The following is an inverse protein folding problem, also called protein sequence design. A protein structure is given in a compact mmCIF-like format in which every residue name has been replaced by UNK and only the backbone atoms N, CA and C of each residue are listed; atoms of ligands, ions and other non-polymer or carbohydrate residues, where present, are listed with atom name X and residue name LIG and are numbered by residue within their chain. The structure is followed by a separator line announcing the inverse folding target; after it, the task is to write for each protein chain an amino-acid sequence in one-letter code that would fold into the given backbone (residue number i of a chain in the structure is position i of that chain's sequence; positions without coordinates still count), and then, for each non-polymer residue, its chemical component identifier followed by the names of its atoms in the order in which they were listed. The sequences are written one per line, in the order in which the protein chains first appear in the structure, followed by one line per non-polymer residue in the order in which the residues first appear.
data_IF_826313074618
#
_entry.id   IF_826313074618
#
_cell.length_a   1.000
_cell.length_b   1.000
_cell.length_c   1.000
_cell.angle_alpha   90.00
_cell.angle_beta   90.00
_cell.angle_gamma   90.00
#
_symmetry.space_group_name_H-M   'P 1'
#
loop_
_entity.id
_entity.type
_entity.pdbx_description
1 polymer ?
#
# COMPACT_ATOMS: atom_id res chain seq x y z
N UNK A 1 3.26 -9.04 11.87
CA UNK A 1 2.06 -7.65 12.13
C UNK A 1 0.58 -8.39 11.80
N UNK A 2 0.82 -8.82 10.32
CA UNK A 2 -0.50 -9.64 10.39
C UNK A 2 -0.91 -10.74 11.34
N UNK A 3 0.65 -11.45 12.48
CA UNK A 3 -0.48 -12.35 13.00
C UNK A 3 -1.12 -12.06 14.00
N UNK A 4 -0.74 -10.97 14.60
CA UNK A 4 -1.26 -10.07 15.51
C UNK A 4 -2.57 -9.10 15.36
N UNK A 5 -2.73 -8.89 14.16
CA UNK A 5 -3.95 -7.88 13.55
C UNK A 5 -4.99 -8.89 13.39
N UNK A 6 -4.73 -10.33 12.44
CA UNK A 6 -5.69 -11.13 12.10
C UNK A 6 -5.23 -12.35 12.46
N UNK A 7 -4.64 -12.72 13.16
CA UNK A 7 -4.20 -14.74 13.27
C UNK A 7 -3.87 -15.05 12.43
N UNK A 8 -3.05 -15.06 11.58
CA UNK A 8 -2.36 -15.12 10.48
C UNK A 8 -1.24 -15.85 10.73
N UNK A 9 -0.36 -17.15 10.54
CA UNK A 9 0.28 -18.25 10.17
C UNK A 9 0.68 -18.07 8.85
N UNK A 10 2.32 -18.08 8.54
CA UNK A 10 3.00 -18.20 7.22
C UNK A 10 3.91 -19.14 7.45
N UNK A 11 3.89 -20.36 6.56
CA UNK A 11 4.76 -21.28 6.34
C UNK A 11 5.65 -21.18 4.78
N UNK A 12 7.05 -21.32 4.44
CA UNK A 12 7.51 -21.19 3.38
C UNK A 12 7.30 -23.03 2.80
N UNK A 13 7.28 -22.32 1.59
CA UNK A 13 6.82 -23.53 0.70
C UNK A 13 7.94 -24.08 -0.13
N UNK A 14 9.35 -24.27 -0.09
CA UNK A 14 10.47 -24.19 -1.09
C UNK A 14 10.04 -25.75 -1.83
N UNK A 15 8.86 -26.54 -1.72
CA UNK A 15 8.78 -27.49 -2.33
C UNK A 15 7.68 -26.99 -3.68
N UNK A 16 7.31 -25.88 -4.05
CA UNK A 16 6.66 -25.25 -5.03
C UNK A 16 7.77 -24.60 -5.84
N UNK A 17 7.76 -25.03 -6.56
CA UNK A 17 8.28 -23.61 -8.02
C UNK A 17 7.44 -22.47 -8.31
N UNK A 18 8.41 -21.76 -8.13
CA UNK A 18 7.76 -20.13 -8.55
C UNK A 18 7.74 -19.84 -9.90
N UNK A 19 7.58 -19.00 -10.83
CA UNK A 19 8.01 -18.49 -11.97
C UNK A 19 8.99 -17.94 -12.24
N UNK A 20 9.88 -17.43 -10.95
CA UNK A 20 11.08 -17.08 -11.00
C UNK A 20 12.49 -17.74 -9.73
N UNK A 21 13.53 -17.74 -9.82
CA UNK A 21 14.08 -18.81 -8.81
C UNK A 21 14.57 -17.89 -7.61
N UNK A 22 14.21 -16.56 -7.87
CA UNK A 22 14.38 -15.70 -6.25
C UNK A 22 12.76 -15.25 -5.79
N UNK A 23 11.79 -15.99 -6.03
CA UNK A 23 10.23 -15.83 -5.93
C UNK A 23 10.45 -16.70 -4.99
N UNK A 24 9.81 -16.23 -3.54
CA UNK A 24 9.58 -16.75 -2.30
C UNK A 24 7.90 -17.11 -2.46
N UNK A 25 7.64 -18.34 -1.76
CA UNK A 25 6.10 -19.14 -1.47
C UNK A 25 5.83 -19.35 -0.54
N UNK A 26 4.89 -18.80 -0.01
CA UNK A 26 4.38 -19.00 1.94
C UNK A 26 3.09 -19.77 1.75
N UNK A 27 2.76 -20.56 2.10
CA UNK A 27 1.46 -20.96 2.51
C UNK A 27 1.13 -20.20 3.74
N UNK A 28 -0.53 -20.11 3.66
CA UNK A 28 -1.08 -18.60 4.85
C UNK A 28 -2.40 -19.52 5.31
N UNK A 29 -2.25 -19.57 6.90
CA UNK A 29 -3.40 -20.63 7.54
C UNK A 29 -3.62 -19.77 8.68
N UNK A 30 -4.92 -19.75 8.97
CA UNK A 30 -5.42 -19.16 10.42
C UNK A 30 -4.65 -19.70 11.54
N UNK A 31 -3.83 -19.03 12.60
CA UNK A 31 -3.19 -19.42 13.27
C UNK A 31 -4.08 -20.22 14.49
N UNK A 32 -5.10 -20.25 14.87
CA UNK A 32 -5.85 -20.66 15.81
C UNK A 32 -6.74 -22.07 15.63
N UNK A 33 -6.66 -22.19 14.08
CA UNK A 33 -7.78 -23.44 13.43
C UNK A 33 -6.57 -24.22 12.61
N UNK A 34 -5.61 -24.22 11.86
CA UNK A 34 -4.81 -24.25 11.14
C UNK A 34 -5.29 -23.91 9.90
N UNK A 35 -6.31 -23.52 9.61
CA UNK A 35 -7.25 -23.47 8.17
C UNK A 35 -6.24 -22.80 7.34
N UNK A 36 -6.69 -23.22 6.10
CA UNK A 36 -5.87 -22.81 4.98
C UNK A 36 -6.64 -21.59 4.24
N UNK A 37 -5.53 -20.35 4.40
CA UNK A 37 -5.94 -19.42 3.93
C UNK A 37 -5.62 -19.12 2.18
N UNK A 38 -4.84 -19.09 1.85
CA UNK A 38 -4.26 -18.98 0.38
C UNK A 38 -2.82 -19.29 0.35
N UNK A 39 -2.20 -18.84 -0.19
CA UNK A 39 -0.95 -18.83 -1.04
C UNK A 39 -0.18 -17.38 -1.09
N UNK A 40 0.86 -16.93 -0.68
CA UNK A 40 1.34 -15.60 -0.71
C UNK A 40 2.64 -15.74 -1.77
N UNK A 41 3.31 -14.70 -2.51
CA UNK A 41 4.45 -14.74 -3.14
C UNK A 41 5.13 -13.60 -3.18
N UNK A 42 6.12 -13.98 -2.52
CA UNK A 42 7.20 -12.50 -3.02
C UNK A 42 8.42 -12.48 -3.73
N UNK A 43 7.98 -11.36 -4.93
CA UNK A 43 9.36 -10.89 -5.84
C UNK A 43 9.78 -10.11 -5.79
N UNK A 44 10.80 -9.50 -4.50
CA UNK A 44 11.39 -8.27 -3.95
C UNK A 44 12.56 -7.82 -5.17
N UNK A 45 13.00 -8.42 -5.96
CA UNK A 45 14.26 -7.80 -6.29
C UNK A 45 14.37 -7.15 -7.95
N UNK A 46 14.77 -5.75 -8.03
CA UNK A 46 15.04 -5.34 -9.80
C UNK A 46 15.55 -6.20 -10.52
N UNK A 47 15.49 -6.63 -11.85
CA UNK A 47 16.08 -7.10 -12.35
C UNK A 47 15.38 -6.87 -14.05
N UNK A 48 16.46 -6.48 -15.03
CA UNK A 48 15.97 -6.51 -16.36
C UNK A 48 14.58 -6.72 -16.97
N UNK A 49 14.11 -7.96 -17.07
CA UNK A 49 13.01 -8.28 -17.35
C UNK A 49 11.70 -8.10 -16.65
N UNK A 50 11.79 -6.83 -15.49
CA UNK A 50 10.94 -6.73 -14.71
C UNK A 50 10.50 -5.24 -14.60
N UNK A 51 9.18 -4.72 -14.71
CA UNK A 51 9.02 -3.18 -15.05
C UNK A 51 9.26 -2.16 -13.44
N UNK A 52 9.49 -1.47 -13.65
CA UNK A 52 9.84 -0.76 -11.93
C UNK A 52 8.70 -0.56 -11.11
N UNK A 53 8.28 0.00 -9.89
CA UNK A 53 7.59 0.29 -9.27
C UNK A 53 7.34 -1.07 -8.25
N UNK A 54 6.80 -1.66 -7.33
CA UNK A 54 5.89 -2.00 -6.55
C UNK A 54 4.48 -2.20 -6.92
N UNK A 55 3.78 -3.52 -6.77
CA UNK A 55 2.28 -3.77 -7.11
C UNK A 55 2.24 -4.87 -6.09
N UNK A 56 0.71 -4.91 -6.38
CA UNK A 56 0.36 -6.50 -5.62
C UNK A 56 -0.81 -7.05 -6.97
N UNK A 57 -0.93 -8.38 -6.97
CA UNK A 57 -1.77 -9.18 -8.00
C UNK A 57 -2.25 -10.18 -7.37
N UNK A 58 -3.44 -10.68 -8.07
CA UNK A 58 -3.59 -12.03 -8.36
C UNK A 58 -3.50 -13.01 -9.44
N UNK A 59 -3.18 -14.48 -8.92
CA UNK A 59 -2.77 -15.34 -10.16
C UNK A 59 -4.48 -15.83 -9.89
N UNK A 60 -4.94 -15.79 -8.81
CA UNK A 60 -6.07 -16.53 -8.28
C UNK A 60 -7.07 -15.49 -7.29
N UNK A 61 -8.02 -15.01 -7.33
CA UNK A 61 -8.72 -14.42 -6.37
C UNK A 61 -10.05 -14.90 -5.54
N UNK A 62 -10.32 -14.89 -4.52
CA UNK A 62 -10.77 -15.69 -3.52
C UNK A 62 -12.50 -15.61 -3.74
N UNK A 63 -13.28 -16.86 -4.13
CA UNK A 63 -14.86 -16.78 -3.83
C UNK A 63 -15.39 -18.24 -3.52
N UNK A 64 -16.62 -17.98 -2.72
CA UNK A 64 -17.29 -18.79 -2.64
C UNK A 64 -17.79 -19.56 -4.01
N UNK A 65 -18.50 -18.89 -4.85
CA UNK A 65 -19.53 -19.14 -6.04
C UNK A 65 -19.07 -20.67 -6.65
N UNK A 66 -19.66 -21.92 -6.71
CA UNK A 66 -19.36 -22.62 -7.51
C UNK A 66 -18.12 -23.68 -6.24
N UNK A 67 -17.83 -23.67 -5.52
CA UNK A 67 -16.91 -23.71 -4.05
C UNK A 67 -16.04 -22.83 -3.28
N UNK A 68 -15.48 -23.41 -2.32
CA UNK A 68 -14.40 -22.54 -1.68
C UNK A 68 -13.30 -22.44 -2.43
N UNK A 69 -12.64 -21.28 -3.16
CA UNK A 69 -11.34 -21.12 -3.80
C UNK A 69 -10.85 -19.88 -3.16
N UNK A 70 -9.42 -20.97 -3.09
CA UNK A 70 -9.00 -19.60 -2.20
C UNK A 70 -8.00 -19.05 -2.88
N UNK A 71 -7.18 -17.74 -2.30
CA UNK A 71 -6.93 -17.03 -3.36
C UNK A 71 -4.93 -17.29 -3.70
N UNK A 72 -4.38 -16.67 -4.77
CA UNK A 72 -2.63 -16.74 -4.93
C UNK A 72 -2.59 -15.54 -5.07
N UNK A 73 -1.58 -14.71 -4.36
CA UNK A 73 -1.58 -13.59 -4.03
C UNK A 73 0.32 -13.22 -4.15
N UNK A 74 0.34 -12.41 -4.93
CA UNK A 74 1.95 -11.80 -5.57
C UNK A 74 1.95 -10.71 -5.15
N UNK A 75 3.29 -9.88 -4.57
CA UNK A 75 4.06 -9.26 -4.44
C UNK A 75 4.71 -8.93 -5.08
N UNK A 76 5.02 -7.81 -5.91
CA UNK A 76 6.66 -7.62 -6.83
C UNK A 76 7.16 -6.20 -6.51
N UNK A 77 7.87 -6.08 -5.86
CA UNK A 77 8.92 -5.27 -5.80
C UNK A 77 10.40 -5.19 -6.65
N UNK A 78 11.02 -3.92 -6.54
CA UNK A 78 12.42 -3.41 -7.35
C UNK A 78 13.48 -2.90 -6.35
N UNK A 79 13.36 -3.64 -5.08
CA UNK A 79 14.98 -3.60 -4.27
C UNK A 79 16.05 -4.10 -5.07
N UNK A 80 16.72 -3.22 -4.37
CA UNK A 80 18.23 -3.48 -4.85
C UNK A 80 18.88 -5.26 -4.86
N UNK A 81 18.78 -6.09 -6.02
CA UNK A 81 19.66 -7.32 -4.95
C UNK A 81 20.91 -7.20 -4.44
N UNK A 82 21.41 -8.11 -3.54
CA UNK A 82 22.21 -7.55 -2.81
C UNK A 82 23.58 -8.49 -3.81
N UNK A 83 24.79 -8.31 -3.51
CA UNK A 83 25.76 -9.09 -3.99
C UNK A 83 25.56 -10.69 -3.54
N UNK A 84 26.03 -11.50 -3.64
CA UNK A 84 26.41 -13.04 -3.19
C UNK A 84 26.42 -12.79 -1.65
N UNK A 85 25.84 -13.48 -1.17
CA UNK A 85 26.35 -13.77 0.43
C UNK A 85 26.17 -12.59 1.45
N UNK A 86 26.08 -11.33 0.61
CA UNK A 86 25.54 -9.86 1.44
C UNK A 86 23.92 -9.63 1.79
N UNK A 87 23.63 -8.96 2.77
CA UNK A 87 22.34 -9.07 3.35
C UNK A 87 21.59 -8.13 2.21
N UNK A 88 20.19 -8.46 1.72
CA UNK A 88 19.43 -7.15 1.37
C UNK A 88 19.36 -5.77 2.43
N UNK A 89 19.80 -5.10 2.28
CA UNK A 89 19.33 -3.51 3.20
C UNK A 89 18.25 -3.11 2.53
N UNK A 90 17.05 -2.26 3.24
CA UNK A 90 16.09 -2.09 2.75
C UNK A 90 16.18 -0.36 3.35
N UNK A 91 15.92 0.46 2.46
CA UNK A 91 15.59 1.73 2.85
C UNK A 91 14.14 2.17 4.00
N UNK A 92 14.18 2.90 4.51
CA UNK A 92 13.12 3.08 5.03
C UNK A 92 12.15 3.21 4.47
N UNK A 93 11.82 4.05 3.22
CA UNK A 93 11.02 3.47 1.79
C UNK A 93 10.75 2.24 1.39
N UNK A 94 11.61 1.45 1.20
CA UNK A 94 12.03 0.30 0.67
C UNK A 94 10.78 -0.58 2.05
N UNK A 95 11.26 -0.26 2.99
CA UNK A 95 10.33 -1.19 4.25
C UNK A 95 9.30 -0.66 4.19
N UNK A 96 8.42 0.72 3.89
CA UNK A 96 7.09 1.23 4.13
C UNK A 96 6.73 0.49 2.52
N UNK A 97 7.27 0.19 1.49
CA UNK A 97 6.83 -0.52 0.15
C UNK A 97 6.69 -1.36 0.27
N UNK A 98 7.22 -2.35 1.02
CA UNK A 98 6.94 -3.75 1.79
C UNK A 98 5.82 -4.01 2.27
N UNK A 99 5.75 -2.68 3.46
CA UNK A 99 4.49 -2.92 4.21
C UNK A 99 2.85 -2.32 3.35
N UNK A 100 3.24 -1.74 1.86
CA UNK A 100 2.01 -1.34 1.43
C UNK A 100 1.76 -2.22 0.72
N UNK A 101 2.63 -3.00 -0.09
CA UNK A 101 2.27 -4.20 -1.26
C UNK A 101 1.48 -5.08 0.05
N UNK A 102 1.84 -5.57 1.25
CA UNK A 102 1.67 -6.68 1.71
C UNK A 102 0.22 -6.14 2.44
N UNK A 103 0.21 -4.95 2.75
CA UNK A 103 -1.39 -4.76 3.00
C UNK A 103 -2.16 -4.49 1.79
N UNK A 104 -2.31 -4.57 0.18
CA UNK A 104 -2.95 -4.90 -0.54
C UNK A 104 -2.65 -6.69 -0.57
N UNK A 105 -2.04 -7.53 -0.31
CA UNK A 105 -1.84 -8.69 -0.15
C UNK A 105 -2.94 -9.61 0.79
N UNK A 106 -2.83 -8.42 2.07
CA UNK A 106 -3.79 -8.69 3.26
C UNK A 106 -4.95 -8.37 2.72
N UNK A 107 -5.58 -7.56 1.82
CA UNK A 107 -6.36 -7.39 1.21
C UNK A 107 -7.37 -8.92 0.31
N UNK A 108 -6.44 -9.11 -0.69
CA UNK A 108 -6.39 -10.44 -1.58
C UNK A 108 -6.70 -11.52 -0.48
N UNK A 109 -5.81 -11.90 0.26
CA UNK A 109 -5.49 -12.62 1.38
C UNK A 109 -6.86 -13.04 2.04
N UNK A 110 -7.34 -12.12 2.34
CA UNK A 110 -8.66 -12.14 4.07
C UNK A 110 -10.00 -11.72 3.01
N UNK A 111 -10.04 -11.59 1.65
CA UNK A 111 -11.05 -11.65 0.79
C UNK A 111 -12.41 -12.80 1.34
N UNK A 112 -13.41 -12.34 1.76
CA UNK A 112 -14.54 -13.64 2.22
C UNK A 112 -16.11 -13.58 1.26
N UNK A 113 -15.72 -13.20 -0.15
CA UNK A 113 -16.73 -13.20 -0.36
C UNK A 113 -17.57 -14.10 -1.35
N UNK A 114 -18.91 -14.31 -1.94
CA UNK A 114 -19.40 -15.22 -2.98
C UNK A 114 -19.06 -14.91 -4.20
N UNK A 115 -18.93 -13.63 -4.84
CA UNK A 115 -18.81 -13.70 -6.03
C UNK A 115 -17.25 -13.32 -6.57
N UNK A 116 -16.47 -13.97 -7.72
CA UNK A 116 -15.11 -13.22 -7.56
C UNK A 116 -15.23 -12.16 -8.03
N UNK A 117 -15.71 -11.22 -8.66
CA UNK A 117 -15.76 -10.13 -9.21
C UNK A 117 -15.77 -9.35 -8.25
N UNK A 118 -15.95 -9.57 -6.34
CA UNK A 118 -15.80 -8.44 -5.83
C UNK A 118 -15.03 -8.78 -4.91
N UNK A 119 -14.09 -9.86 -5.32
CA UNK A 119 -13.54 -10.15 -4.28
C UNK A 119 -11.99 -9.19 -3.98
N UNK A 120 -11.11 -9.19 -2.88
CA UNK A 120 -9.86 -8.72 -2.61
C UNK A 120 -9.84 -7.30 -3.09
N UNK A 121 -8.85 -6.81 -3.87
CA UNK A 121 -8.62 -5.60 -4.58
C UNK A 121 -9.61 -5.12 -5.20
N UNK A 122 -11.08 -5.52 -5.61
CA UNK A 122 -11.66 -5.31 -6.26
C UNK A 122 -12.63 -4.48 -5.98
N UNK A 123 -12.08 -3.71 -5.34
CA UNK A 123 -13.18 -2.11 -4.77
C UNK A 123 -12.60 -0.71 -5.88
N UNK A 124 -13.27 0.12 -5.31
CA UNK A 124 -13.05 1.49 -6.04
C UNK A 124 -11.73 1.56 -5.60
N UNK A 125 -11.29 2.76 -7.08
CA UNK A 125 -9.80 3.06 -7.06
C UNK A 125 -9.27 4.20 -6.17
N UNK A 126 -10.13 4.75 -5.29
CA UNK A 126 -10.53 5.44 -4.35
C UNK A 126 -10.09 5.09 -2.20
N UNK A 127 -10.43 4.00 -2.43
CA UNK A 127 -10.57 3.04 -1.21
C UNK A 127 -9.77 2.24 -1.59
N UNK A 128 -9.15 1.43 -2.30
CA UNK A 128 -8.43 0.47 -2.37
C UNK A 128 -6.92 0.54 -2.26
N UNK A 129 -6.21 1.73 -1.60
CA UNK A 129 -5.82 2.17 -1.60
C UNK A 129 -5.41 2.20 0.26
N UNK A 130 -6.71 2.26 1.05
CA UNK A 130 -6.78 2.49 2.09
C UNK A 130 -6.30 1.39 3.21
N UNK A 131 -6.51 -0.23 2.46
CA UNK A 131 -5.74 -1.17 3.05
C UNK A 131 -3.79 -1.07 3.29
N UNK A 132 -3.45 -0.55 2.28
CA UNK A 132 -1.91 -0.58 2.11
C UNK A 132 -1.38 0.53 2.66
N UNK A 133 -1.57 1.44 2.09
CA UNK A 133 -1.12 2.75 3.39
C UNK A 133 -1.59 2.71 4.80
N UNK A 134 -2.66 1.94 5.28
CA UNK A 134 -3.17 1.91 6.58
C UNK A 134 -1.95 0.57 7.28
N UNK A 135 -1.57 0.06 6.61
CA UNK A 135 -0.26 -1.01 6.88
C UNK A 135 0.98 -0.58 6.60
N UNK A 136 1.01 0.09 6.06
CA UNK A 136 3.01 1.00 6.36
C UNK A 136 2.53 1.79 7.88
N UNK A 137 1.60 2.15 8.47
CA UNK A 137 1.84 2.66 9.61
C UNK A 137 2.41 1.85 10.66
N UNK A 138 2.08 0.36 11.00
CA UNK A 138 2.52 -0.56 11.70
C UNK A 138 4.12 -0.64 11.32
N UNK A 139 4.72 -0.49 10.24
CA UNK A 139 6.27 -0.19 10.10
C UNK A 139 6.95 0.44 11.25
N UNK A 140 6.29 2.06 11.19
CA UNK A 140 6.88 2.92 11.68
C UNK A 140 6.61 2.80 12.96
N UNK A 141 5.87 2.05 13.98
CA UNK A 141 5.93 1.95 15.82
C UNK A 141 6.75 0.92 16.36
N UNK A 142 7.58 1.62 17.42
CA UNK A 142 8.54 1.14 18.23
C UNK A 142 8.24 -0.28 18.94
N UNK A 143 7.08 -0.76 18.74
CA UNK A 143 7.62 -2.53 18.81
C UNK A 143 7.78 -3.29 17.15
N UNK A 144 7.51 -2.78 16.53
CA UNK A 144 7.91 -3.15 14.98
C UNK A 144 8.65 -2.85 14.53
N UNK A 145 9.49 -1.62 14.50
CA UNK A 145 11.05 -1.11 14.25
C UNK A 145 11.71 -2.08 15.18
N UNK A 146 11.72 -1.94 16.75
CA UNK A 146 12.65 -3.12 17.80
C UNK A 146 12.71 -4.32 17.34
N UNK A 147 11.88 -4.73 16.50
CA UNK A 147 11.56 -6.09 16.81
C UNK A 147 11.76 -6.40 15.65
N UNK A 148 12.28 -5.85 14.02
CA UNK A 148 12.28 -6.06 12.64
C UNK A 148 13.71 -5.07 12.31
N UNK A 149 14.20 -4.13 12.64
CA UNK A 149 15.41 -3.13 12.53
C UNK A 149 16.42 -3.46 13.02
N UNK A 150 16.73 -5.02 12.81
CA UNK A 150 18.05 -5.24 13.33
C UNK A 150 19.66 -5.00 12.45
N UNK A 151 20.28 -4.73 13.18
CA UNK A 151 21.80 -4.45 12.75
C UNK A 151 22.05 -5.37 11.83
N UNK A 152 22.41 -5.59 10.89
CA UNK A 152 22.58 -6.89 9.94
C UNK A 152 23.87 -7.70 10.27
N UNK A 153 25.06 -7.28 10.91
CA UNK A 153 25.74 -7.88 11.68
C UNK A 153 25.81 -8.78 13.08
N UNK A 154 25.02 -7.72 13.62
CA UNK A 154 25.11 -8.13 15.47
C UNK A 154 24.29 -8.17 15.77
N UNK A 155 22.94 -8.62 14.83
CA UNK A 155 21.36 -8.51 15.53
C UNK A 155 20.78 -8.00 16.41
N UNK A 156 21.46 -6.45 16.55
CA UNK A 156 21.33 -5.77 17.93
C UNK A 156 20.03 -4.74 17.66
N UNK A 157 18.99 -4.78 18.15
CA UNK A 157 17.53 -3.52 17.78
C UNK A 157 17.95 -2.16 17.43
N UNK A 158 17.42 -1.76 16.70
CA UNK A 158 17.67 -0.56 16.86
C UNK A 158 17.31 0.45 17.84
N UNK A 159 18.20 0.97 18.47
CA UNK A 159 18.13 2.34 19.28
C UNK A 159 16.83 2.99 19.19
N UNK A 160 15.85 2.94 20.23
CA UNK A 160 15.15 4.18 20.60
C UNK A 160 15.00 5.72 19.96
N UNK A 161 16.33 5.85 20.51
CA UNK A 161 16.84 7.65 20.28
C UNK A 161 16.74 7.30 18.98
N UNK A 162 16.98 6.53 18.05
CA UNK A 162 16.76 6.58 16.54
C UNK A 162 15.27 5.96 16.09
N UNK A 163 14.83 5.78 16.51
CA UNK A 163 12.79 5.63 16.40
C UNK A 163 12.24 6.91 16.38
N UNK A 164 13.10 7.62 17.27
CA UNK A 164 12.44 8.63 17.67
C UNK A 164 12.64 10.10 16.78
N UNK A 165 13.75 9.43 16.60
CA UNK A 165 14.33 10.25 15.23
C UNK A 165 14.17 10.53 13.95
N UNK A 166 13.57 9.09 13.72
CA UNK A 166 12.86 8.78 12.01
C UNK A 166 11.44 9.49 12.23
N UNK A 167 11.33 9.16 13.64
CA UNK A 167 9.55 10.22 13.57
C UNK A 167 9.72 11.34 13.67
N UNK A 168 10.98 11.75 14.10
CA UNK A 168 10.74 13.72 14.61
C UNK A 168 10.59 14.07 12.91
N UNK A 169 11.61 13.40 12.01
CA UNK A 169 12.42 13.62 10.69
C UNK A 169 10.60 13.11 9.58
N UNK A 170 9.38 12.54 9.93
CA UNK A 170 8.76 12.40 9.33
C UNK A 170 8.05 13.27 8.44
N UNK A 171 8.05 14.33 8.76
CA UNK A 171 7.32 15.68 8.66
C UNK A 171 8.68 16.36 7.65
N UNK A 172 9.87 15.79 7.59
CA UNK A 172 10.90 16.70 6.99
C UNK A 172 10.54 16.56 5.28
N UNK A 173 10.88 17.60 4.34
CA UNK A 173 10.58 17.67 2.98
C UNK A 173 9.16 17.46 2.94
N UNK A 174 7.77 17.34 3.43
CA UNK A 174 6.56 17.21 3.32
C UNK A 174 5.86 18.03 2.20
N UNK A 175 6.61 19.19 2.03
CA UNK A 175 6.79 20.30 1.09
C UNK A 175 6.93 19.82 -0.35
N UNK A 176 8.19 19.50 -0.12
CA UNK A 176 8.23 18.93 -1.70
C UNK A 176 7.23 17.81 -2.38
N UNK A 177 7.36 16.65 -1.11
CA UNK A 177 7.05 15.24 -1.34
C UNK A 177 5.36 15.51 -1.62
N UNK A 178 4.50 17.02 -1.06
CA UNK A 178 3.33 16.88 -1.38
C UNK A 178 2.84 17.41 -2.66
N UNK A 179 3.95 18.53 -2.94
CA UNK A 179 3.47 19.09 -4.19
C UNK A 179 3.85 18.14 -5.58
N UNK A 180 5.28 17.66 -5.37
CA UNK A 180 5.72 16.86 -6.36
C UNK A 180 4.59 15.16 -6.92
N UNK A 181 3.73 15.14 -6.04
CA UNK A 181 2.65 14.33 -6.26
C UNK A 181 1.48 14.94 -6.08
N UNK A 182 0.79 16.02 -5.83
CA UNK A 182 -0.12 17.15 -6.04
C UNK A 182 -0.16 17.19 -7.33
N UNK A 183 0.74 18.14 -7.85
CA UNK A 183 0.72 18.03 -9.04
C UNK A 183 0.95 17.25 -11.05
N UNK A 184 0.95 15.82 -9.72
CA UNK A 184 1.39 14.45 -10.72
C UNK A 184 -0.24 14.16 -10.69
N UNK A 185 -0.79 14.63 -9.79
CA UNK A 185 -2.51 13.78 -9.55
C UNK A 185 -3.33 14.99 -10.30
N UNK A 186 -3.03 16.31 -10.12
CA UNK A 186 -3.60 17.69 -10.92
C UNK A 186 -3.44 17.77 -12.46
N UNK A 187 -2.72 17.42 -12.73
CA UNK A 187 -1.59 17.12 -14.35
C UNK A 187 -2.59 15.64 -14.91
N UNK A 188 -2.81 14.48 -14.28
CA UNK A 188 -3.53 13.56 -14.30
C UNK A 188 -4.95 14.00 -14.59
N UNK A 189 -5.64 14.93 -13.98
CA UNK A 189 -7.20 14.88 -14.23
C UNK A 189 -7.21 16.16 -15.22
N UNK A 190 -6.26 16.80 -15.21
CA UNK A 190 -6.08 17.86 -16.37
C UNK A 190 -6.35 17.41 -18.12
N UNK A 191 -5.09 16.28 -18.04
CA UNK A 191 -5.32 15.61 -19.14
C UNK A 191 -6.45 14.79 -19.43
N UNK A 192 -7.65 14.20 -18.25
CA UNK A 192 -8.37 13.20 -18.46
C UNK A 192 -9.82 14.29 -18.67
N UNK A 193 -9.39 15.58 -18.61
CA UNK A 193 -11.14 16.86 -18.42
C UNK A 193 -11.33 17.61 -20.10
N UNK A 194 -10.29 16.89 -20.84
CA UNK A 194 -10.25 17.69 -22.49
C UNK A 194 -11.06 17.26 -22.73
N UNK A 195 -12.25 17.70 -23.49
CA UNK A 195 -13.89 17.49 -24.05
C UNK A 195 -13.20 17.57 -25.49
N UNK A 196 -12.31 17.99 -26.10
CA UNK A 196 -11.89 17.45 -27.68
C UNK A 196 -10.45 17.73 -27.56
N UNK A 197 -9.17 16.23 -27.02
CA UNK A 197 -8.23 16.54 -26.74
C UNK A 197 -7.79 16.63 -28.26
N UNK A 198 -8.21 16.51 -29.50
CA UNK A 198 -7.10 16.33 -30.91
C UNK A 198 -6.07 15.59 -30.62
N UNK A 199 -5.38 15.76 -31.44
CA UNK A 199 -3.73 15.70 -30.98
C UNK A 199 -2.80 16.85 -30.20
N UNK A 200 -2.30 16.05 -28.98
CA UNK A 200 -1.77 16.76 -27.66
C UNK A 200 -0.24 16.73 -27.98
N UNK A 201 0.59 18.07 -28.10
CA UNK A 201 1.94 18.21 -27.17
C UNK A 201 1.84 17.34 -25.88
N UNK A 202 2.09 16.55 -25.62
CA UNK A 202 2.13 16.23 -24.28
C UNK A 202 3.39 16.71 -22.87
N UNK A 203 4.28 17.38 -23.82
CA UNK A 203 5.19 18.27 -22.95
C UNK A 203 4.69 19.27 -23.03
N UNK A 204 4.62 19.99 -23.81
CA UNK A 204 4.10 21.39 -23.78
C UNK A 204 2.44 21.44 -23.03
N UNK A 205 1.51 20.23 -22.68
CA UNK A 205 0.40 20.39 -22.15
C UNK A 205 0.76 20.45 -20.67
N UNK A 206 2.30 19.40 -20.70
CA UNK A 206 2.37 19.24 -18.84
C UNK A 206 2.68 20.65 -18.22
N UNK A 207 3.83 21.01 -19.34
CA UNK A 207 4.24 22.43 -19.28
C UNK A 207 3.45 23.60 -18.67
N UNK A 208 2.27 23.85 -19.55
CA UNK A 208 1.58 25.04 -19.76
C UNK A 208 0.84 24.56 -18.40
N UNK A 209 0.17 23.39 -18.07
CA UNK A 209 -0.38 22.88 -16.85
C UNK A 209 0.20 23.33 -15.79
N UNK A 210 1.76 22.91 -15.37
CA UNK A 210 2.54 22.85 -14.41
C UNK A 210 2.61 24.71 -13.79
N UNK A 211 2.75 25.55 -15.18
CA UNK A 211 2.84 26.72 -15.17
C UNK A 211 1.69 27.46 -14.55
N UNK A 212 0.44 26.92 -14.93
CA UNK A 212 -1.18 27.69 -14.42
C UNK A 212 -1.13 27.16 -12.93
N UNK A 213 -0.90 26.09 -12.73
CA UNK A 213 -0.85 25.65 -11.10
C UNK A 213 0.26 26.35 -10.41
N UNK A 214 1.39 26.87 -10.93
CA UNK A 214 2.34 28.11 -9.60
C UNK A 214 3.14 26.82 -9.69
N UNK A 215 3.45 25.90 -10.00
CA UNK A 215 4.59 24.93 -9.71
C UNK A 215 5.75 25.68 -9.24
N UNK A 216 6.12 25.52 -8.08
CA UNK A 216 7.19 26.02 -7.36
C UNK A 216 8.68 25.72 -8.73
N UNK A 217 9.28 26.89 -8.70
CA UNK A 217 10.70 26.81 -9.29
C UNK A 217 12.34 25.67 -8.73
N UNK A 218 12.21 24.95 -9.41
CA UNK A 218 13.07 23.39 -9.45
C UNK A 218 12.62 22.36 -8.96
N UNK A 219 10.74 22.46 -8.46
CA UNK A 219 10.30 20.88 -8.82
C UNK A 219 9.60 20.70 -9.94
N UNK A 220 9.56 19.33 -9.93
CA UNK A 220 9.30 18.17 -11.46
C UNK A 220 8.32 17.68 -10.29
N UNK A 221 7.19 17.07 -11.07
CA UNK A 221 5.89 15.91 -10.96
C UNK A 221 6.82 14.87 -10.27
N UNK A 222 6.05 14.53 -9.35
CA UNK A 222 6.31 12.69 -9.28
C UNK A 222 6.33 11.54 -10.37
N UNK A 223 5.90 11.98 -11.45
CA UNK A 223 5.82 11.36 -12.46
C UNK A 223 5.84 12.18 -13.75
N UNK A 224 6.57 12.16 -14.88
CA UNK A 224 6.11 13.12 -15.94
C UNK A 224 5.58 12.29 -17.11
N UNK A 225 4.63 13.18 -17.73
CA UNK A 225 4.02 12.43 -18.54
C UNK A 225 4.39 10.99 -19.66
N UNK A 226 5.77 11.34 -19.80
CA UNK A 226 5.80 10.67 -20.92
C UNK A 226 6.55 8.81 -20.12
N UNK A 227 6.35 8.99 -18.82
CA UNK A 227 6.91 7.91 -18.20
C UNK A 227 5.65 7.69 -17.01
N UNK A 228 4.78 8.30 -16.83
CA UNK A 228 3.86 8.50 -15.91
C UNK A 228 2.92 7.31 -16.27
N UNK A 229 3.43 5.81 -15.94
CA UNK A 229 2.90 4.43 -15.88
C UNK A 229 1.45 4.14 -15.54
N UNK A 230 1.24 4.97 -13.86
CA UNK A 230 -0.04 4.81 -13.17
C UNK A 230 -1.30 4.87 -14.16
N UNK A 231 -1.29 6.17 -15.02
CA UNK A 231 -2.09 6.87 -15.72
C UNK A 231 -1.97 6.86 -17.20
N UNK A 232 -0.67 6.36 -18.03
CA UNK A 232 -0.77 6.04 -19.68
C UNK A 232 -0.85 5.08 -19.90
N UNK A 233 -0.25 3.89 -19.06
CA UNK A 233 -0.03 2.17 -19.31
C UNK A 233 -0.06 1.23 -18.65
N UNK A 234 -0.69 2.24 -17.26
CA UNK A 234 -1.73 0.53 -16.06
C UNK A 234 -3.20 1.22 -16.21
N UNK A 235 -3.15 -0.23 -15.84
CA UNK A 235 -4.92 -0.59 -15.88
C UNK A 235 -6.03 0.14 -15.13
N UNK A 236 -5.55 1.73 -14.56
CA UNK A 236 -6.22 1.53 -13.40
C UNK A 236 -6.37 3.22 -12.81
N UNK A 237 -5.52 3.98 -12.88
CA UNK A 237 -5.18 5.06 -12.33
C UNK A 237 -5.38 6.76 -13.00
N UNK A 238 -6.15 6.18 -14.32
CA UNK A 238 -6.47 6.69 -15.65
C UNK A 238 -7.46 8.15 -14.87
N UNK A 239 -7.41 9.67 -14.59
CA UNK A 239 -8.25 10.44 -13.98
C UNK A 239 -8.89 9.73 -13.09
N UNK A 240 -7.57 8.93 -11.94
CA UNK A 240 -7.77 8.36 -10.67
C UNK A 240 -6.48 8.19 -9.69
N UNK A 241 -4.89 9.51 -10.43
CA UNK A 241 -4.12 9.31 -9.17
C UNK A 241 -4.22 9.93 -8.29
N UNK A 242 -5.17 10.79 -7.88
CA UNK A 242 -5.43 11.31 -6.84
C UNK A 242 -5.78 10.27 -5.89
N UNK A 243 -6.42 9.17 -6.29
CA UNK A 243 -6.73 7.72 -5.44
C UNK A 243 -5.44 8.12 -4.04
N UNK A 244 -4.45 8.12 -4.01
CA UNK A 244 -3.45 7.93 -3.43
C UNK A 244 -3.69 8.80 -1.96
N UNK A 245 -4.47 10.07 -2.17
CA UNK A 245 -4.33 10.98 -1.03
C UNK A 245 -5.59 11.48 -0.79
N UNK A 246 -6.49 10.90 -1.71
CA UNK A 246 -7.63 10.55 -1.03
C UNK A 246 -7.96 9.39 0.43
N UNK A 247 -6.88 8.33 -0.11
CA UNK A 247 -7.14 6.87 0.76
C UNK A 247 -5.86 7.51 1.62
N UNK A 248 -5.02 8.35 1.87
CA UNK A 248 -4.31 8.75 2.86
C UNK A 248 -4.88 9.61 4.04
N UNK A 249 -6.25 10.44 3.54
CA UNK A 249 -7.34 10.81 4.41
C UNK A 249 -8.09 10.01 5.32
N UNK A 250 -8.24 8.54 4.72
CA UNK A 250 -8.85 7.75 5.54
C UNK A 250 -7.83 6.34 6.19
N UNK A 251 -5.99 6.59 5.63
CA UNK A 251 -5.67 5.79 6.39
C UNK A 251 -4.84 5.95 7.70
N UNK A 252 -4.59 7.68 7.55
CA UNK A 252 -4.52 8.58 8.77
C UNK A 252 -5.45 8.52 9.99
N UNK A 253 -6.77 8.89 10.14
CA UNK A 253 -7.78 8.50 10.54
C UNK A 253 -8.08 7.36 10.63
N UNK A 254 -7.70 6.12 10.03
CA UNK A 254 -8.07 4.56 10.30
C UNK A 254 -7.01 3.90 11.77
N UNK A 255 -5.60 4.74 11.47
CA UNK A 255 -4.95 4.39 12.44
C UNK A 255 -4.64 4.88 13.49
N UNK A 256 -5.18 6.25 13.75
CA UNK A 256 -5.73 7.44 15.07
C UNK A 256 -6.70 6.36 15.51
N UNK A 257 -7.62 5.56 14.99
CA UNK A 257 -8.62 5.21 16.17
C UNK A 257 -7.61 3.60 17.12
N UNK A 258 -6.73 3.04 16.66
CA UNK A 258 -5.68 2.49 17.09
C UNK A 258 -4.80 3.17 18.37
N UNK A 259 -4.47 4.44 17.66
CA UNK A 259 -3.62 5.37 18.71
C UNK A 259 -4.61 5.76 19.51
N UNK A 260 -5.81 5.94 19.63
CA UNK A 260 -7.21 6.56 20.55
C UNK A 260 -7.45 5.11 21.71
N UNK A 261 -7.26 3.91 20.98
CA UNK A 261 -7.32 3.04 21.87
C UNK A 261 -6.31 2.87 22.58
N UNK A 262 -5.87 3.20 22.30
CA UNK A 262 -4.07 3.03 23.12
C UNK A 262 -3.22 1.73 23.08
N UNK A 263 -3.76 0.95 21.79
CA UNK A 263 -3.16 -0.23 21.50
C UNK A 263 -2.93 -0.66 20.11
N UNK A 264 -2.06 -0.47 19.49
CA UNK A 264 -1.89 -0.52 17.72
C UNK A 264 -2.27 -1.69 17.76
N UNK A 265 -2.57 -2.78 18.23
CA UNK A 265 -2.70 -4.45 17.58
C UNK A 265 -4.41 -4.68 18.78
N UNK A 266 -5.17 -3.22 19.00
CA UNK A 266 -6.44 -3.38 19.41
C UNK A 266 -7.19 -4.58 18.73
N UNK A 267 -7.58 -6.22 19.57
CA UNK A 267 -8.62 -7.37 19.24
C UNK A 267 -9.55 -7.07 18.17
N UNK A 268 -10.50 -5.83 19.06
CA UNK A 268 -11.54 -5.23 18.99
C UNK A 268 -11.13 -4.74 17.53
N UNK A 269 -10.86 -3.79 17.23
CA UNK A 269 -10.28 -2.88 15.81
C UNK A 269 -9.79 -3.64 14.98
N UNK A 270 -9.02 -4.35 15.40
CA UNK A 270 -8.50 -5.55 14.21
C UNK A 270 -9.49 -6.64 13.53
N UNK A 271 -10.54 -6.81 14.77
CA UNK A 271 -11.33 -7.85 14.19
C UNK A 271 -12.79 -6.63 13.42
N UNK A 272 -12.81 -5.79 13.69
CA UNK A 272 -13.67 -4.60 12.45
C UNK A 272 -12.92 -4.34 11.58
N UNK A 273 -11.50 -3.93 11.63
CA UNK A 273 -10.71 -3.64 10.30
C UNK A 273 -10.62 -5.06 9.36
N UNK A 274 -10.69 -6.50 10.08
CA UNK A 274 -10.80 -7.31 9.25
C UNK A 274 -12.01 -7.38 8.79
N UNK A 275 -13.11 -7.35 9.76
CA UNK A 275 -14.31 -7.69 8.96
C UNK A 275 -15.00 -6.94 7.36
N UNK A 276 -14.85 -5.61 7.88
CA UNK A 276 -15.35 -4.58 7.10
C UNK A 276 -14.73 -4.18 6.23
N UNK A 277 -12.94 -3.97 6.24
CA UNK A 277 -12.27 -3.34 4.97
C UNK A 277 -11.78 -4.43 4.22
N UNK A 278 -10.89 -5.74 5.18
CA UNK A 278 -10.20 -6.81 4.37
C UNK A 278 -10.80 -7.41 3.87
N UNK A 279 -11.89 -8.22 4.72
CA UNK A 279 -12.79 -9.49 4.16
C UNK A 279 -13.78 -9.09 3.29
N UNK A 280 -14.15 -7.98 3.11
CA UNK A 280 -15.48 -7.82 2.81
C UNK A 280 -15.21 -7.56 1.33
N UNK A 281 -14.47 -6.99 0.75
CA UNK A 281 -14.13 -6.62 -0.88
C UNK A 281 -15.30 -5.57 -1.51
N UNK A 282 -15.93 -5.84 -2.28
CA UNK A 282 -16.64 -4.64 -3.40
C UNK A 282 -18.08 -5.35 -2.67
N UNK A 283 -18.35 -5.98 -1.80
CA UNK A 283 -20.02 -6.21 -1.28
C UNK A 283 -20.24 -5.49 -0.61
N UNK A 284 -19.84 -3.88 0.01
CA UNK A 284 -20.43 -3.22 0.58
C UNK A 284 -19.91 -2.37 -0.12
N UNK A 285 -20.73 -0.46 -0.11
CA UNK A 285 -20.56 0.84 -0.36
C UNK A 285 -18.91 1.43 0.49
N UNK A 286 -18.06 1.19 0.13
CA UNK A 286 -16.74 1.91 0.53
C UNK A 286 -17.23 3.04 1.69
N UNK A 287 -17.68 3.84 1.68
CA UNK A 287 -18.13 4.98 2.90
C UNK A 287 -19.11 3.94 4.13
N UNK A 288 -19.68 3.20 4.03
CA UNK A 288 -20.38 2.41 4.88
C UNK A 288 -19.49 1.47 4.96
N UNK A 289 -18.69 0.71 4.92
CA UNK A 289 -17.93 -0.42 5.58
C UNK A 289 -16.15 0.75 6.33
N UNK A 290 -16.06 1.90 5.91
CA UNK A 290 -15.60 2.76 6.53
C UNK A 290 -16.27 3.31 8.08
N UNK A 291 -17.62 3.50 8.31
CA UNK A 291 -18.22 3.96 9.13
C UNK A 291 -18.70 2.54 10.54
N UNK A 292 -18.17 1.49 9.70
CA UNK A 292 -18.51 0.35 10.45
C UNK A 292 -17.37 0.11 11.18
N UNK A 293 -16.04 0.55 10.33
CA UNK A 293 -15.23 0.31 11.59
C UNK A 293 -14.40 1.25 12.20
N UNK A 294 -14.82 2.34 11.98
CA UNK A 294 -14.46 3.58 12.59
C UNK A 294 -15.03 4.25 13.26
N UNK A 295 -16.22 4.13 13.40
CA UNK A 295 -17.61 4.58 13.34
C UNK A 295 -18.20 6.25 13.02
N UNK A 296 -16.97 6.95 12.12
CA UNK A 296 -17.56 8.36 11.48
C UNK A 296 -16.54 7.95 9.96
N UNK A 297 -16.79 9.14 9.15
CA UNK A 297 -16.19 9.22 8.23
C UNK A 297 -14.58 10.27 8.64
N UNK A 298 -13.82 10.00 7.85
CA UNK A 298 -12.75 10.20 8.10
C UNK A 298 -12.49 12.22 7.82
N UNK A 299 -12.12 12.68 8.27
CA UNK A 299 -11.49 14.08 8.31
C UNK A 299 -10.39 14.42 7.79
N UNK A 300 -10.11 15.17 6.90
CA UNK A 300 -8.83 16.10 6.23
C UNK A 300 -7.48 16.28 7.66
N UNK A 301 -7.68 15.87 8.82
CA UNK A 301 -6.96 16.86 9.87
C UNK A 301 -6.04 16.04 10.62
N UNK A 302 -6.35 14.35 10.04
CA UNK A 302 -5.70 13.40 10.40
C UNK A 302 -4.03 13.57 9.29
N UNK A 303 -4.63 13.53 7.84
CA UNK A 303 -3.85 13.89 6.85
C UNK A 303 -2.88 15.07 7.21
N UNK A 304 -3.12 16.22 7.30
CA UNK A 304 -2.57 17.45 7.56
C UNK A 304 -1.55 17.34 8.93
N UNK A 305 -1.99 16.66 9.78
CA UNK A 305 -1.14 16.44 10.92
C UNK A 305 0.24 15.31 10.54
N UNK A 306 -0.24 14.50 9.90
CA UNK A 306 0.82 13.37 9.27
C UNK A 306 1.84 14.00 8.17
N UNK A 307 1.01 14.73 7.72
CA UNK A 307 2.17 15.76 6.57
C UNK A 307 3.01 16.91 7.26
N UNK A 308 2.58 17.42 8.70
CA UNK A 308 2.76 18.53 8.85
C UNK A 308 2.28 19.89 8.22
N UNK A 309 0.95 19.66 8.11
CA UNK A 309 0.25 20.71 7.54
C UNK A 309 -1.04 21.42 7.83
N UNK A 310 -1.08 20.93 9.33
CA UNK A 310 -1.95 21.26 10.29
C UNK A 310 -1.57 22.74 11.00
N UNK A 311 -2.80 23.74 11.12
CA UNK A 311 -2.86 24.78 11.30
C UNK A 311 -2.18 24.85 12.90
#
# INVERSE_FOLDING_TARGET
VAGRLFALSFAARTDLAGYHPDVRIWEVTESATGRPIGLFIGDYFARASKRSGAWMSAYRGQRKLGGEVRPIIVNVCNFAKPAEGKPALLSIDDARTLFHEFGHALHGLLSDVTYGSLAGTSVSRDFVELPSQLYEHWFLTKEVMQRYCLHAETAEPIPEALIETIKRAQTFNQGCATVEYTASALVDLAFHSLEEPGEIDALAFEKAELARLGMPEGMVMRHRTPHFTHVFSGDGYSAGYYSYLWSEVMDADAFNAFLEAGDVFSPELAGKLKRFIYSAGDTRDAAEAYRLFRGRLPTPDALLQKRGLAA
#
